data_IF_639731656336
#
_entry.id   IF_639731656336
#
_cell.length_a   1.000
_cell.length_b   1.000
_cell.length_c   1.000
_cell.angle_alpha   90.00
_cell.angle_beta   90.00
_cell.angle_gamma   90.00
#
_symmetry.space_group_name_H-M   'P 1'
#
loop_
_entity.id
_entity.type
_entity.pdbx_description
1 polymer ?
#
# COMPACT_ATOMS: atom_id res chain seq x y z
N UNK A 1 19.93 -10.72 11.97
CA UNK A 1 19.82 -11.08 11.05
C UNK A 1 17.93 -10.70 10.51
N UNK A 2 16.84 -10.81 10.78
CA UNK A 2 15.48 -10.32 10.31
C UNK A 2 15.52 -8.81 10.09
N UNK A 3 16.88 -7.67 10.74
CA UNK A 3 16.33 -6.44 10.47
C UNK A 3 17.04 -6.08 9.11
N UNK A 4 18.19 -6.89 8.79
CA UNK A 4 19.06 -6.38 7.83
C UNK A 4 18.08 -7.16 6.67
N UNK A 5 17.21 -8.30 6.50
CA UNK A 5 16.46 -8.53 5.56
C UNK A 5 15.20 -7.72 5.58
N UNK A 6 14.63 -7.29 6.37
CA UNK A 6 13.52 -6.41 6.65
C UNK A 6 13.85 -4.97 5.50
N UNK A 7 15.09 -4.45 6.44
CA UNK A 7 15.80 -3.53 5.30
C UNK A 7 16.12 -3.55 3.72
N UNK A 8 16.67 -4.44 4.40
CA UNK A 8 16.62 -4.99 2.27
C UNK A 8 14.96 -4.58 1.65
N UNK A 9 14.51 -6.03 2.25
CA UNK A 9 12.87 -6.07 1.65
C UNK A 9 11.88 -4.85 1.43
N UNK A 10 12.10 -3.55 2.52
CA UNK A 10 11.80 -2.27 2.41
C UNK A 10 12.07 -1.58 1.20
N UNK A 11 13.44 -1.66 1.07
CA UNK A 11 14.29 -0.75 -0.33
C UNK A 11 13.59 -1.72 -1.55
N UNK A 12 13.75 -2.67 -1.71
CA UNK A 12 12.92 -3.80 -2.90
C UNK A 12 11.24 -3.09 -2.80
N UNK A 13 10.72 -3.45 -1.63
CA UNK A 13 9.12 -2.59 -2.00
C UNK A 13 9.44 -1.35 -2.00
N UNK A 14 9.70 -0.55 -2.00
CA UNK A 14 10.35 0.89 -2.66
C UNK A 14 10.29 0.82 -3.73
N UNK A 15 11.64 0.15 -4.41
CA UNK A 15 11.81 0.04 -5.70
C UNK A 15 10.19 -0.23 -6.40
N UNK A 16 9.88 -1.21 -6.28
CA UNK A 16 8.49 -2.05 -6.43
C UNK A 16 7.45 -0.67 -6.35
N UNK A 17 7.34 -0.30 -5.64
CA UNK A 17 6.10 0.64 -5.72
C UNK A 17 6.12 1.88 -6.92
N UNK A 18 7.86 2.45 -7.13
CA UNK A 18 8.40 3.62 -7.77
C UNK A 18 7.71 3.07 -9.15
N UNK A 19 8.30 1.56 -9.99
CA UNK A 19 8.01 1.37 -10.91
C UNK A 19 6.29 1.18 -11.03
N UNK A 20 5.48 0.44 -9.77
CA UNK A 20 4.18 0.27 -10.11
C UNK A 20 3.56 1.87 -10.08
N UNK A 21 3.92 2.52 -10.06
CA UNK A 21 3.38 4.17 -9.64
C UNK A 21 3.23 5.05 -11.47
N UNK A 22 4.90 4.32 -11.58
CA UNK A 22 5.25 5.00 -12.86
C UNK A 22 4.52 4.01 -14.23
N UNK A 23 4.39 2.70 -14.22
CA UNK A 23 3.49 1.95 -14.69
C UNK A 23 2.06 2.39 -14.87
N UNK A 24 1.15 2.26 -14.20
CA UNK A 24 0.12 3.24 -13.84
C UNK A 24 0.01 4.30 -14.04
N UNK A 25 0.30 5.56 -14.02
CA UNK A 25 0.93 6.97 -14.17
C UNK A 25 0.75 7.00 -15.99
N UNK A 26 1.63 5.93 -16.85
CA UNK A 26 1.54 5.87 -18.31
C UNK A 26 0.42 5.48 -18.69
N UNK A 27 -0.48 4.68 -18.40
CA UNK A 27 -1.68 4.34 -18.75
C UNK A 27 -2.99 4.85 -17.92
N UNK A 28 -2.64 5.40 -16.79
CA UNK A 28 -4.34 6.35 -16.72
C UNK A 28 -4.06 7.38 -17.24
N UNK A 29 -5.75 7.80 -17.91
CA UNK A 29 -6.16 9.06 -17.92
C UNK A 29 -6.65 10.03 -17.73
N UNK A 30 -6.44 9.46 -16.19
CA UNK A 30 -7.35 10.16 -15.00
C UNK A 30 -6.52 11.36 -14.49
N UNK A 31 -7.10 12.70 -14.20
CA UNK A 31 -6.12 13.60 -13.28
C UNK A 31 -6.18 13.58 -12.08
N UNK A 32 -5.83 12.23 -11.09
CA UNK A 32 -5.95 11.93 -10.04
C UNK A 32 -4.45 10.66 -9.99
N UNK A 33 -4.27 10.82 -8.53
CA UNK A 33 -2.79 9.84 -8.78
C UNK A 33 -3.47 8.39 -8.22
N UNK A 34 -3.59 7.46 -9.47
CA UNK A 34 -4.06 6.08 -9.27
C UNK A 34 -3.29 5.08 -8.85
N UNK A 35 -1.87 5.35 -9.42
CA UNK A 35 -0.91 4.60 -8.33
C UNK A 35 -0.77 4.28 -6.85
N UNK A 36 -0.50 5.64 -6.53
CA UNK A 36 -1.00 5.60 -4.84
C UNK A 36 -1.77 4.55 -4.80
N UNK A 37 -2.76 4.48 -5.15
CA UNK A 37 -4.20 3.75 -4.55
C UNK A 37 -4.13 2.71 -4.75
N UNK A 38 -3.38 1.96 -5.85
CA UNK A 38 -3.17 0.70 -6.37
C UNK A 38 -2.45 -0.04 -5.26
N UNK A 39 -0.67 0.55 -5.31
CA UNK A 39 0.31 0.36 -4.49
C UNK A 39 -0.81 -0.23 -3.15
N UNK A 40 -0.90 1.08 -2.38
CA UNK A 40 -1.63 0.61 -1.00
C UNK A 40 -2.98 -0.07 -0.58
N UNK A 41 -3.78 -0.81 -1.82
CA UNK A 41 -4.73 -1.56 -2.11
C UNK A 41 -4.00 -2.90 -1.90
N UNK A 42 -3.07 -3.19 -2.82
CA UNK A 42 -2.73 -4.36 -3.33
C UNK A 42 -1.86 -4.76 -2.25
N UNK A 43 -0.96 -3.72 -1.48
CA UNK A 43 -0.01 -3.39 0.04
C UNK A 43 -0.96 -4.48 1.02
N UNK A 44 -1.98 -3.69 1.27
CA UNK A 44 -3.02 -4.08 2.36
C UNK A 44 -3.86 -5.15 2.23
N UNK A 45 -4.04 -5.87 0.96
CA UNK A 45 -4.24 -7.14 0.35
C UNK A 45 -3.16 -8.16 0.85
N UNK A 46 -2.18 -8.21 0.47
CA UNK A 46 -0.90 -8.77 0.88
C UNK A 46 -0.71 -9.43 2.61
N UNK A 47 -0.87 -7.94 3.13
CA UNK A 47 -0.21 -7.68 4.33
C UNK A 47 -1.75 -8.55 5.44
N UNK A 48 -2.54 -8.67 4.46
CA UNK A 48 -3.87 -9.12 5.61
C UNK A 48 -3.46 -10.51 5.05
N UNK A 49 -3.42 -11.47 3.70
CA UNK A 49 -2.58 -12.56 3.51
C UNK A 49 -1.72 -12.85 4.78
N UNK A 50 -0.48 -12.14 4.94
CA UNK A 50 0.46 -12.79 5.58
C UNK A 50 0.12 -12.81 7.38
N UNK A 51 -0.69 -11.66 7.59
CA UNK A 51 -1.04 -11.62 8.75
C UNK A 51 -2.05 -12.47 9.16
N UNK A 52 -2.95 -13.45 8.41
CA UNK A 52 -3.63 -14.46 8.52
C UNK A 52 -3.11 -15.65 8.70
N UNK A 53 -2.26 -15.85 7.65
CA UNK A 53 -1.36 -16.99 7.53
C UNK A 53 -0.28 -17.57 8.78
N UNK A 54 0.58 -16.14 9.03
CA UNK A 54 1.38 -16.25 10.30
C UNK A 54 0.40 -16.46 11.61
N UNK A 55 -1.10 -16.12 11.61
CA UNK A 55 -1.54 -16.40 12.76
C UNK A 55 -2.00 -18.23 13.13
N UNK A 56 -1.73 -18.88 11.79
CA UNK A 56 -2.26 -20.11 11.59
C UNK A 56 -1.13 -20.93 11.77
N UNK A 57 0.26 -20.57 10.89
CA UNK A 57 1.40 -21.38 10.76
C UNK A 57 2.32 -20.45 11.69
N UNK A 58 2.13 -19.82 12.47
CA UNK A 58 3.75 -18.89 13.43
C UNK A 58 4.37 -18.34 12.41
N UNK A 59 5.30 -17.91 12.86
CA UNK A 59 6.66 -17.26 12.14
C UNK A 59 6.60 -15.70 11.75
N UNK A 60 7.24 -15.23 13.03
CA UNK A 60 7.34 -13.55 13.87
C UNK A 60 8.54 -13.53 12.68
N UNK A 61 9.27 -14.15 12.21
CA UNK A 61 10.05 -13.61 10.80
C UNK A 61 9.27 -13.31 9.79
N UNK A 62 8.46 -14.05 8.99
CA UNK A 62 8.19 -13.76 7.63
C UNK A 62 7.27 -12.00 8.08
N UNK A 63 6.49 -12.32 8.96
CA UNK A 63 5.88 -10.99 9.50
C UNK A 63 6.40 -9.38 9.34
N UNK A 64 7.70 -9.49 9.83
CA UNK A 64 8.76 -8.53 10.11
C UNK A 64 9.34 -8.41 8.43
N UNK A 65 9.78 -9.32 7.80
CA UNK A 65 10.39 -9.04 6.49
C UNK A 65 9.52 -8.68 5.36
N UNK A 66 8.11 -9.53 5.20
CA UNK A 66 7.94 -8.77 4.11
C UNK A 66 6.05 -8.43 4.69
N UNK A 67 5.75 -8.20 6.00
CA UNK A 67 4.95 -7.17 6.32
C UNK A 67 5.75 -5.96 6.07
N UNK A 68 6.78 -5.76 7.32
CA UNK A 68 7.19 -4.48 8.07
C UNK A 68 7.69 -4.14 6.57
N UNK A 69 8.87 -4.55 6.39
CA UNK A 69 9.60 -4.93 5.35
C UNK A 69 9.20 -4.12 4.28
N UNK A 70 9.01 -5.24 2.87
CA UNK A 70 8.60 -5.24 1.54
C UNK A 70 6.94 -4.41 1.48
N UNK A 71 6.01 -4.79 2.45
CA UNK A 71 4.73 -3.85 2.17
C UNK A 71 4.98 -2.92 2.45
N UNK A 72 5.78 -2.65 3.43
CA UNK A 72 5.68 -1.03 4.36
C UNK A 72 6.36 -0.36 3.62
N UNK A 73 7.48 -0.45 2.43
CA UNK A 73 8.24 -0.14 1.78
C UNK A 73 7.09 0.26 0.47
N UNK A 74 6.33 -0.92 0.12
CA UNK A 74 5.63 -0.92 -1.06
C UNK A 74 4.34 0.19 -1.04
N UNK A 75 3.99 0.51 0.13
CA UNK A 75 2.70 0.73 0.56
C UNK A 75 3.11 2.73 0.63
N UNK A 76 2.68 3.62 0.97
CA UNK A 76 3.10 4.89 1.20
C UNK A 76 1.30 5.43 1.32
N UNK A 77 1.55 5.95 3.18
CA UNK A 77 0.37 6.76 3.35
C UNK A 77 0.36 8.14 3.05
N UNK A 78 2.26 8.65 3.19
CA UNK A 78 2.62 10.21 3.38
C UNK A 78 2.55 10.63 1.88
N UNK A 79 2.60 9.59 0.64
CA UNK A 79 2.23 10.17 -0.56
C UNK A 79 0.60 10.39 -0.78
N UNK A 80 0.04 9.75 -0.35
CA UNK A 80 -1.35 9.78 -0.50
C UNK A 80 -1.65 11.22 0.15
N UNK A 81 -1.66 11.36 1.15
CA UNK A 81 -1.72 12.47 1.53
C UNK A 81 -1.29 13.69 1.61
N UNK A 82 -0.10 13.58 0.78
CA UNK A 82 0.50 15.24 0.03
C UNK A 82 -0.17 15.41 -1.31
N UNK A 83 -0.86 14.29 -2.13
CA UNK A 83 -1.79 14.03 -3.15
C UNK A 83 -2.98 14.81 -2.68
N UNK A 84 -3.68 14.34 -1.80
CA UNK A 84 -4.58 15.24 -1.24
C UNK A 84 -4.67 16.79 -0.83
N UNK A 85 -3.65 17.15 -0.13
CA UNK A 85 -3.38 18.57 0.18
C UNK A 85 -2.95 19.16 -1.18
N UNK A 86 -2.80 18.78 -2.02
CA UNK A 86 -2.14 19.01 -3.04
C UNK A 86 -3.24 19.68 -3.97
N UNK A 87 -4.55 18.51 -4.13
CA UNK A 87 -5.53 18.61 -4.43
C UNK A 87 -6.47 19.74 -4.01
N UNK A 88 -6.45 20.41 -2.27
CA UNK A 88 -7.07 20.90 -1.65
C UNK A 88 -6.63 22.13 -1.92
N UNK A 89 -5.00 22.87 -2.17
CA UNK A 89 -4.63 23.93 -2.42
C UNK A 89 -4.79 24.41 -3.94
N UNK A 90 -4.98 23.31 -4.81
CA UNK A 90 -5.31 23.74 -6.18
C UNK A 90 -7.00 23.98 -6.59
N UNK A 91 -7.93 23.87 -5.20
CA UNK A 91 -9.30 24.18 -5.32
C UNK A 91 -10.24 23.13 -5.94
N UNK A 92 -9.76 22.10 -5.50
CA UNK A 92 -10.41 20.68 -6.33
C UNK A 92 -10.25 20.21 -4.99
N UNK A 93 -11.27 20.57 -3.81
CA UNK A 93 -11.46 19.70 -2.03
C UNK A 93 -12.94 18.59 -2.70
N UNK A 94 -13.35 18.50 -3.48
CA UNK A 94 -14.03 17.31 -4.03
C UNK A 94 -13.30 15.96 -4.24
N UNK A 95 -12.29 16.64 -4.88
CA UNK A 95 -11.33 15.42 -5.69
C UNK A 95 -10.48 14.99 -4.33
N UNK A 96 -9.99 15.77 -3.77
CA UNK A 96 -9.49 15.30 -2.28
C UNK A 96 -9.92 14.72 -1.26
N UNK A 97 -11.38 14.38 -0.85
CA UNK A 97 -12.06 13.99 -0.34
C UNK A 97 -12.36 12.51 -0.53
N UNK A 98 -12.26 12.47 -2.14
CA UNK A 98 -12.92 11.30 -2.67
C UNK A 98 -11.66 10.28 -3.16
N UNK A 99 -10.24 11.09 -3.31
CA UNK A 99 -9.02 10.25 -2.53
C UNK A 99 -8.63 9.52 -1.59
N UNK A 100 -8.80 10.74 -0.82
CA UNK A 100 -8.73 10.15 0.48
C UNK A 100 -9.89 8.68 0.86
N UNK A 101 -11.11 9.26 0.90
CA UNK A 101 -11.85 7.95 1.17
C UNK A 101 -11.76 6.91 0.28
N UNK A 102 -11.88 6.95 -1.01
CA UNK A 102 -11.70 6.23 -1.72
C UNK A 102 -10.33 5.20 -1.17
N UNK A 103 -9.02 5.79 -0.97
CA UNK A 103 -7.52 4.97 -0.31
C UNK A 103 -8.25 3.91 0.65
N UNK A 104 -8.77 4.83 1.70
CA UNK A 104 -9.18 4.87 3.06
C UNK A 104 -10.04 3.55 2.60
N UNK A 105 -11.23 2.98 2.15
CA UNK A 105 -12.45 2.28 2.08
C UNK A 105 -11.43 0.70 1.41
N UNK A 106 -11.04 1.00 0.04
CA UNK A 106 -10.34 0.17 -0.69
C UNK A 106 -9.63 -0.68 0.10
N UNK A 107 -8.74 -0.19 0.41
CA UNK A 107 -7.50 -0.42 0.99
C UNK A 107 -7.83 -1.25 2.32
N UNK A 108 -9.01 -1.19 3.44
CA UNK A 108 -9.56 -1.47 4.51
C UNK A 108 -9.82 -2.99 4.10
N UNK A 109 -10.92 -2.52 2.96
CA UNK A 109 -11.71 -4.09 2.29
C UNK A 109 -10.92 -5.17 1.89
N UNK A 110 -9.73 -4.85 1.37
CA UNK A 110 -8.70 -4.80 0.59
C UNK A 110 -7.80 -5.99 2.15
N UNK A 111 -7.53 -4.88 2.92
CA UNK A 111 -7.33 -6.23 4.48
C UNK A 111 -7.89 -6.95 4.64
N UNK A 112 -9.11 -6.58 4.81
CA UNK A 112 -10.25 -7.74 5.21
C UNK A 112 -10.21 -8.75 4.41
N UNK A 113 -10.41 -8.52 3.68
CA UNK A 113 -10.65 -9.87 2.43
C UNK A 113 -9.21 -10.99 2.39
N UNK A 114 -8.15 -9.93 2.63
CA UNK A 114 -6.60 -10.65 2.74
C UNK A 114 -6.74 -11.77 4.07
N UNK A 115 -7.05 -11.01 5.29
CA UNK A 115 -7.37 -11.69 6.50
C UNK A 115 -8.39 -13.01 6.08
N UNK A 116 -9.45 -12.58 5.59
CA UNK A 116 -10.67 -13.73 5.46
C UNK A 116 -10.14 -14.82 4.54
N UNK A 117 -8.95 -14.64 3.49
CA UNK A 117 -8.52 -16.14 2.70
C UNK A 117 -7.64 -16.83 3.06
N UNK A 118 -6.99 -16.40 4.35
CA UNK A 118 -5.27 -16.96 5.35
C UNK A 118 -5.91 -16.88 6.39
N UNK A 119 -6.90 -16.99 7.27
CA UNK A 119 -7.55 -16.93 8.56
C UNK A 119 -8.48 -18.64 8.90
#
# INVERSE_FOLDING_TARGET
MIVLLAALAGGLGAVARFEVDAFVARHQRLSVPAGTVVVNVTACLLLGMVTGWVAVHGGSGAKAVLGVGFLGGYSTFSTASVEAARLLRAGRPRAAVLHATVMLLTSLAAAWAGLALTS
#
